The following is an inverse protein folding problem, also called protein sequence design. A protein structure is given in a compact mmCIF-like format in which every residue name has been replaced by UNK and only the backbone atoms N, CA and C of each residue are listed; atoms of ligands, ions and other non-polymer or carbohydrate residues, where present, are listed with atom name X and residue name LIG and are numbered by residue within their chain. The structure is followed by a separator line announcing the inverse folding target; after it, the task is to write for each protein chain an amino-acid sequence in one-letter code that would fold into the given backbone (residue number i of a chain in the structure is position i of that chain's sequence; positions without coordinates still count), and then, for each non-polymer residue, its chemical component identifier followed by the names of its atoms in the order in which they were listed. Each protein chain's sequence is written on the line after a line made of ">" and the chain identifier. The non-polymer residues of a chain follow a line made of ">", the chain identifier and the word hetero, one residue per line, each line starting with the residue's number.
data_IF_742183463409
#
_entry.id   IF_742183463409
#
_cell.length_a   1.000
_cell.length_b   1.000
_cell.length_c   1.000
_cell.angle_alpha   90.00
_cell.angle_beta   90.00
_cell.angle_gamma   90.00
#
_symmetry.space_group_name_H-M   'P 1'
#
loop_
_entity.id
_entity.type
_entity.pdbx_description
1 polymer ?
#
# COMPACT_ATOMS: atom_id res chain seq x y z
N UNK A 1 13.77 -0.90 8.24
CA UNK A 1 12.73 -1.26 8.01
C UNK A 1 12.95 -3.06 8.71
N UNK A 2 12.25 -3.24 9.24
CA UNK A 2 12.36 -5.08 9.91
C UNK A 2 11.30 -5.62 9.09
N UNK A 3 11.78 -6.76 7.82
CA UNK A 3 10.70 -7.50 7.20
C UNK A 3 10.46 -8.86 7.54
N UNK A 4 9.74 -9.61 7.56
CA UNK A 4 9.63 -10.83 7.26
C UNK A 4 10.68 -12.35 7.30
N UNK A 5 11.54 -12.90 8.12
CA UNK A 5 12.05 -13.99 7.83
C UNK A 5 12.11 -14.85 6.62
N UNK A 6 10.44 -15.44 6.84
CA UNK A 6 9.87 -16.04 5.58
C UNK A 6 8.51 -16.49 6.43
N UNK A 7 8.09 -17.79 6.11
CA UNK A 7 6.81 -17.85 6.45
C UNK A 7 7.20 -19.83 6.39
N UNK A 8 6.89 -20.71 7.78
CA UNK A 8 7.48 -22.19 7.96
C UNK A 8 6.52 -23.01 7.36
N UNK A 9 4.65 -22.67 6.23
CA UNK A 9 4.49 -23.12 4.99
C UNK A 9 3.53 -22.14 4.04
N UNK A 10 3.73 -22.32 3.34
CA UNK A 10 2.61 -21.72 2.16
C UNK A 10 1.20 -21.81 2.57
N UNK A 11 0.62 -20.53 2.17
CA UNK A 11 -0.62 -20.73 2.85
C UNK A 11 -1.30 -19.80 1.55
N UNK A 12 -2.62 -19.84 1.98
CA UNK A 12 -3.98 -19.22 1.09
C UNK A 12 -4.65 -19.22 2.01
N UNK A 13 -5.84 -17.01 1.51
CA UNK A 13 -6.82 -16.87 2.75
C UNK A 13 -7.83 -16.52 1.37
N UNK A 14 -8.91 -16.97 1.46
CA UNK A 14 -9.82 -16.09 0.80
C UNK A 14 -11.45 -15.44 1.61
N UNK A 15 -11.81 -14.21 1.27
CA UNK A 15 -12.47 -13.80 2.02
C UNK A 15 -13.93 -13.52 0.87
N UNK A 16 -15.00 -12.59 1.94
CA UNK A 16 -16.13 -12.85 1.13
C UNK A 16 -16.83 -11.73 2.40
N UNK A 17 -17.41 -10.48 2.01
CA UNK A 17 -18.81 -9.89 2.90
C UNK A 17 -19.39 -8.75 2.42
N UNK A 18 -20.33 -7.79 3.12
CA UNK A 18 -21.14 -7.01 2.64
C UNK A 18 -20.66 -6.13 1.78
N UNK A 19 -21.15 -5.29 0.82
CA UNK A 19 -20.47 -4.05 0.24
C UNK A 19 -19.76 -4.57 -0.35
N UNK A 20 -19.98 -5.90 -1.25
CA UNK A 20 -18.64 -5.82 -2.63
C UNK A 20 -17.31 -6.65 -1.65
N UNK A 21 -17.06 -6.41 -0.73
CA UNK A 21 -15.98 -7.10 -0.16
C UNK A 21 -15.62 -8.73 -0.98
N UNK A 22 -14.46 -8.97 -1.29
CA UNK A 22 -13.79 -9.78 -1.96
C UNK A 22 -12.54 -10.04 -1.51
N UNK A 23 -11.95 -10.59 -0.92
CA UNK A 23 -10.36 -10.58 -0.57
C UNK A 23 -9.52 -11.78 -1.12
N UNK A 24 -9.01 -12.34 -1.65
CA UNK A 24 -7.70 -13.63 -2.05
C UNK A 24 -6.21 -13.60 -2.02
N UNK A 25 -5.95 -13.84 -0.81
CA UNK A 25 -4.37 -13.71 -0.73
C UNK A 25 -3.25 -14.74 -0.69
N UNK A 26 -2.10 -15.03 -0.72
CA UNK A 26 -1.29 -15.99 -0.78
C UNK A 26 0.25 -15.76 -0.28
N UNK A 27 0.89 -16.73 -0.11
CA UNK A 27 2.25 -16.69 0.26
C UNK A 27 2.99 -17.60 0.60
N UNK A 28 3.91 -17.61 0.85
CA UNK A 28 4.64 -18.71 1.22
C UNK A 28 6.57 -18.36 1.06
N UNK A 29 7.37 -19.17 0.91
CA UNK A 29 8.74 -19.51 1.27
C UNK A 29 9.40 -20.59 0.80
N UNK A 30 9.64 -20.31 -0.23
CA UNK A 30 10.70 -21.16 -1.25
C UNK A 30 11.86 -21.61 -0.84
N UNK A 31 12.39 -22.44 -0.20
CA UNK A 31 13.93 -22.28 0.53
C UNK A 31 14.75 -22.69 -0.56
N UNK A 32 15.93 -22.74 -0.50
CA UNK A 32 17.15 -23.38 -0.92
C UNK A 32 17.43 -22.64 -2.67
N UNK A 33 16.64 -21.73 -2.99
CA UNK A 33 16.57 -21.09 -4.32
C UNK A 33 18.10 -20.79 -4.49
N UNK A 34 18.35 -21.45 -5.05
CA UNK A 34 20.18 -21.29 -5.09
C UNK A 34 20.99 -21.28 -3.93
N UNK A 35 21.65 -20.45 -2.95
CA UNK A 35 21.84 -20.24 -1.98
C UNK A 35 21.33 -19.66 -0.67
N UNK A 36 19.94 -19.19 -0.85
CA UNK A 36 19.30 -18.64 -0.39
C UNK A 36 17.36 -18.86 -0.24
N UNK A 37 17.07 -18.20 -0.11
CA UNK A 37 15.45 -17.90 0.35
C UNK A 37 14.70 -17.02 -0.28
N UNK A 38 13.46 -17.50 -1.09
CA UNK A 38 12.71 -16.91 -1.57
C UNK A 38 11.42 -16.64 -1.27
N UNK A 39 10.95 -15.12 -0.42
CA UNK A 39 9.68 -15.57 0.13
C UNK A 39 8.85 -14.64 -1.22
N UNK A 40 7.40 -15.20 -1.14
CA UNK A 40 6.69 -14.57 -2.34
C UNK A 40 5.01 -13.96 -1.43
N UNK A 41 4.54 -12.89 -1.47
CA UNK A 41 3.04 -12.97 -1.05
C UNK A 41 2.21 -11.84 -2.04
N UNK A 42 1.11 -11.66 -2.41
CA UNK A 42 0.06 -11.63 -3.48
C UNK A 42 -0.98 -11.34 -2.57
N UNK A 43 -1.49 -10.54 -3.06
CA UNK A 43 -3.79 -9.97 -2.37
C UNK A 43 -4.09 -9.16 -3.64
N UNK A 44 -5.23 -9.59 -3.91
CA UNK A 44 -6.13 -9.04 -4.20
C UNK A 44 -7.25 -8.83 -3.55
N UNK A 45 -7.56 -7.22 -3.51
CA UNK A 45 -8.87 -7.39 -2.96
C UNK A 45 -10.28 -6.41 -3.33
N UNK A 46 -11.11 -6.16 -3.47
CA UNK A 46 -12.53 -5.20 -3.89
C UNK A 46 -13.36 -5.02 -2.56
N UNK A 47 -13.95 -3.86 -2.93
CA UNK A 47 -14.99 -3.19 -2.05
C UNK A 47 -15.87 -2.41 -2.69
N UNK A 48 -17.15 -2.58 -2.49
CA UNK A 48 -17.98 -1.52 -3.18
C UNK A 48 -18.28 0.05 -1.82
N UNK A 49 -18.48 -0.31 -1.15
CA UNK A 49 -18.11 0.30 0.35
C UNK A 49 -20.02 0.38 0.56
N UNK A 50 -21.02 1.19 1.79
CA UNK A 50 -22.03 0.92 1.82
C UNK A 50 -22.95 2.15 1.32
N UNK A 51 -21.98 3.07 0.18
CA UNK A 51 -22.54 4.27 -0.65
C UNK A 51 -23.10 4.22 -1.70
N UNK A 52 -24.39 5.41 -1.94
CA UNK A 52 -24.79 5.58 -2.99
C UNK A 52 -24.37 4.86 -4.52
N UNK A 53 -23.02 5.87 -4.60
CA UNK A 53 -22.21 5.76 -5.51
C UNK A 53 -21.47 4.14 -4.71
N UNK A 54 -21.19 3.12 -6.09
CA UNK A 54 -20.19 1.61 -5.64
C UNK A 54 -18.60 2.90 -5.54
N UNK A 55 -17.43 2.58 -4.35
CA UNK A 55 -16.34 2.70 -4.40
C UNK A 55 -15.81 2.22 -5.71
N UNK A 56 -16.51 0.85 -5.78
CA UNK A 56 -15.55 -0.02 -6.95
C UNK A 56 -13.77 -0.01 -6.96
N UNK A 57 -13.14 -0.29 -5.70
CA UNK A 57 -12.38 -0.36 -5.00
C UNK A 57 -11.69 -1.67 -5.57
N UNK A 58 -10.40 -1.82 -6.59
CA UNK A 58 -9.58 -2.40 -7.08
C UNK A 58 -7.90 -2.61 -6.58
N UNK A 59 -7.64 -3.02 -5.53
CA UNK A 59 -6.39 -3.06 -4.67
C UNK A 59 -5.69 -4.46 -5.00
N UNK A 60 -4.38 -4.49 -5.50
CA UNK A 60 -3.58 -5.60 -5.96
C UNK A 60 -2.35 -5.29 -5.02
N UNK A 61 -1.65 -5.91 -4.31
CA UNK A 61 -0.72 -5.40 -3.36
C UNK A 61 0.31 -6.69 -3.69
N UNK A 62 1.75 -7.10 -3.75
CA UNK A 62 3.01 -8.13 -4.23
C UNK A 62 4.02 -7.10 -3.26
N UNK A 63 4.60 -8.46 -2.63
CA UNK A 63 6.35 -8.58 -2.07
C UNK A 63 6.79 -9.43 -2.34
N UNK A 64 8.36 -9.00 -2.87
CA UNK A 64 8.95 -10.25 -2.74
C UNK A 64 9.70 -10.20 -2.08
N UNK A 65 10.96 -11.25 -1.11
CA UNK A 65 11.89 -10.97 -0.78
C UNK A 65 12.95 -12.04 -0.84
N UNK A 66 14.51 -12.09 -0.91
CA UNK A 66 15.21 -13.17 -1.11
C UNK A 66 16.39 -13.04 -0.28
N UNK A 67 16.58 -13.63 0.26
CA UNK A 67 17.47 -13.48 1.90
C UNK A 67 18.30 -14.92 1.54
N UNK A 68 20.19 -14.27 1.52
CA UNK A 68 21.14 -15.39 1.29
C UNK A 68 21.77 -14.91 2.18
N UNK A 69 22.74 -16.26 2.84
CA UNK A 69 23.75 -15.89 3.79
C UNK A 69 24.77 -15.23 2.99
N UNK A 70 25.75 -14.40 3.27
CA UNK A 70 26.56 -13.16 3.26
C UNK A 70 27.87 -13.56 4.18
N UNK A 71 29.00 -14.16 4.00
CA UNK A 71 29.94 -13.76 5.16
C UNK A 71 29.24 -14.51 6.67
N UNK A 72 29.78 -14.08 7.24
CA UNK A 72 29.23 -14.70 9.05
C UNK A 72 28.10 -13.99 9.51
N UNK A 73 27.29 -13.28 8.00
CA UNK A 73 25.60 -12.27 8.12
C UNK A 73 25.06 -12.89 7.08
N UNK A 74 23.60 -12.05 6.48
CA UNK A 74 23.08 -12.04 5.66
C UNK A 74 22.80 -10.84 4.70
N UNK A 75 22.79 -10.77 3.47
CA UNK A 75 22.05 -10.13 2.29
C UNK A 75 20.50 -10.37 2.17
N UNK A 76 19.73 -9.30 2.36
CA UNK A 76 18.18 -9.73 2.12
C UNK A 76 17.99 -7.90 0.92
N UNK A 77 17.82 -8.51 -0.09
CA UNK A 77 16.67 -7.96 -1.17
C UNK A 77 15.31 -7.89 -1.19
N UNK A 78 14.59 -6.96 -1.13
CA UNK A 78 12.58 -7.13 -1.14
C UNK A 78 12.36 -6.01 -1.79
N UNK A 79 11.33 -6.37 -2.75
CA UNK A 79 10.41 -5.55 -3.30
C UNK A 79 8.52 -5.63 -2.78
N UNK A 80 8.02 -4.20 -2.36
CA UNK A 80 6.88 -4.08 -2.15
C UNK A 80 6.12 -3.61 -3.17
N UNK A 81 5.09 -3.81 -3.99
CA UNK A 81 4.69 -3.31 -4.83
C UNK A 81 2.74 -3.36 -4.65
N UNK A 82 2.42 -2.27 -4.68
CA UNK A 82 0.83 -2.19 -4.76
C UNK A 82 0.00 -1.23 -5.49
N UNK A 83 -1.04 -1.26 -6.47
CA UNK A 83 -1.52 -0.67 -7.07
C UNK A 83 -3.01 -0.33 -6.47
N UNK A 84 -3.96 0.68 -6.38
CA UNK A 84 -5.06 0.46 -6.54
C UNK A 84 -5.56 1.76 -6.80
N UNK A 85 -7.20 1.62 -7.19
CA UNK A 85 -8.05 2.90 -7.78
C UNK A 85 -9.29 2.44 -7.08
N UNK A 86 -10.24 3.44 -7.18
CA UNK A 86 -11.26 3.73 -6.39
C UNK A 86 -12.23 4.93 -7.12
N UNK A 87 -13.54 5.32 -6.79
CA UNK A 87 -14.25 6.04 -6.80
C UNK A 87 -14.57 6.46 -4.85
N UNK A 88 -13.85 7.36 -4.57
CA UNK A 88 -13.46 8.05 -3.01
C UNK A 88 -15.38 8.24 -3.41
N UNK A 89 -15.81 8.56 -2.21
CA UNK A 89 -17.18 8.92 -1.28
C UNK A 89 -16.07 9.91 -0.56
N UNK A 90 -16.41 11.86 -0.69
CA UNK A 90 -15.90 12.56 -0.08
C UNK A 90 -16.65 13.02 1.24
N UNK A 91 -16.00 14.25 1.61
CA UNK A 91 -17.00 14.75 2.98
C UNK A 91 -18.54 15.46 2.20
N UNK A 92 -19.29 14.72 3.04
CA UNK A 92 -20.59 15.43 2.77
C UNK A 92 -20.75 16.30 3.81
N UNK A 93 -21.54 17.62 3.44
CA UNK A 93 -21.63 18.64 4.28
C UNK A 93 -23.33 18.07 4.86
N UNK A 94 -22.99 18.04 6.82
CA UNK A 94 -24.66 17.39 7.26
C UNK A 94 -25.42 18.12 6.59
N UNK A 95 -25.29 19.26 6.07
CA UNK A 95 -26.82 20.86 6.27
C UNK A 95 -27.54 19.98 5.12
N UNK A 96 -26.75 19.19 4.02
CA UNK A 96 -27.32 18.41 2.54
C UNK A 96 -28.53 17.09 2.60
N UNK A 97 -27.95 16.79 4.16
CA UNK A 97 -27.99 14.69 4.07
C UNK A 97 -30.13 14.97 4.80
N UNK A 98 -30.56 14.27 4.60
CA UNK A 98 -32.22 14.21 4.37
C UNK A 98 -32.97 15.42 3.50
N UNK A 99 -31.79 15.77 2.48
CA UNK A 99 -32.39 16.68 1.60
C UNK A 99 -32.72 15.90 0.15
N UNK A 100 -33.85 16.14 -0.96
CA UNK A 100 -33.24 15.56 -2.33
C UNK A 100 -32.33 15.25 -3.05
N UNK A 101 -31.28 15.89 -2.61
CA UNK A 101 -29.93 15.36 -3.39
C UNK A 101 -29.09 14.51 -2.78
N UNK A 102 -29.32 14.25 -1.53
CA UNK A 102 -28.70 13.22 -0.24
C UNK A 102 -29.98 12.92 0.73
N UNK A 103 -30.36 12.11 0.41
CA UNK A 103 -31.53 11.14 1.40
C UNK A 103 -30.81 11.05 2.44
N UNK A 104 -29.85 10.62 2.69
CA UNK A 104 -28.99 9.86 4.10
C UNK A 104 -28.00 10.36 4.14
N UNK A 105 -26.97 9.90 4.84
CA UNK A 105 -25.61 9.46 5.10
C UNK A 105 -24.73 8.53 4.33
N UNK A 106 -25.53 8.14 3.34
CA UNK A 106 -24.58 7.13 2.86
C UNK A 106 -24.59 7.66 1.18
N UNK A 107 -25.10 8.75 1.07
CA UNK A 107 -25.34 9.37 -0.48
C UNK A 107 -24.01 9.77 -0.66
N UNK A 108 -24.27 9.75 -2.11
CA UNK A 108 -22.65 10.31 -2.89
C UNK A 108 -23.04 11.52 -3.85
N UNK A 109 -23.03 13.02 -3.41
CA UNK A 109 -23.33 14.18 -4.14
C UNK A 109 -22.64 14.09 -5.43
N UNK A 110 -21.22 13.81 -4.92
CA UNK A 110 -20.42 13.90 -6.45
C UNK A 110 -20.44 12.55 -6.99
N UNK A 111 -20.56 12.20 -8.15
CA UNK A 111 -20.60 10.79 -8.43
C UNK A 111 -19.15 10.81 -9.51
N UNK A 112 -18.29 12.24 -9.69
CA UNK A 112 -17.55 12.39 -10.54
C UNK A 112 -16.10 12.18 -10.21
N UNK A 113 -15.82 11.84 -8.88
CA UNK A 113 -14.33 11.84 -8.01
C UNK A 113 -14.08 10.39 -8.57
N UNK A 114 -12.50 10.42 -8.79
CA UNK A 114 -11.67 9.45 -9.00
C UNK A 114 -10.27 9.09 -8.31
N UNK A 115 -9.99 7.57 -7.49
CA UNK A 115 -8.71 7.96 -7.03
C UNK A 115 -8.05 6.68 -7.75
N UNK A 116 -6.71 6.70 -7.45
CA UNK A 116 -5.60 6.54 -8.22
C UNK A 116 -3.66 6.16 -7.23
N UNK A 117 -3.63 5.16 -7.29
CA UNK A 117 -2.22 5.33 -6.62
C UNK A 117 -1.79 3.97 -7.13
N UNK A 118 -0.38 4.14 -7.24
CA UNK A 118 1.09 3.17 -7.56
C UNK A 118 1.65 3.17 -6.38
N UNK A 119 2.37 2.29 -5.58
CA UNK A 119 3.74 2.94 -4.47
C UNK A 119 4.37 1.22 -5.09
N UNK A 120 5.81 1.59 -4.92
CA UNK A 120 6.58 0.82 -5.28
C UNK A 120 7.79 1.13 -3.94
N UNK A 121 8.24 -0.30 -3.29
CA UNK A 121 9.33 0.22 -2.48
C UNK A 121 10.55 -1.09 -2.67
N UNK A 122 11.44 -0.66 -3.16
CA UNK A 122 12.71 -1.60 -3.06
C UNK A 122 14.01 -1.54 -1.82
N UNK A 123 14.33 -2.71 -1.54
CA UNK A 123 15.08 -2.29 -0.09
C UNK A 123 16.47 -3.09 -0.48
N UNK A 124 17.66 -2.81 -0.76
CA UNK A 124 18.72 -3.95 0.04
C UNK A 124 19.73 -3.70 1.41
N UNK A 125 19.38 -4.84 1.91
CA UNK A 125 20.13 -4.66 3.12
C UNK A 125 21.05 -5.88 3.91
N UNK A 126 22.22 -5.69 4.31
CA UNK A 126 23.00 -6.14 4.99
C UNK A 126 23.57 -6.08 6.03
N UNK A 127 23.15 -7.47 6.78
CA UNK A 127 23.67 -7.77 8.47
C UNK A 127 24.24 -8.25 8.45
N UNK A 128 25.46 -8.27 9.24
CA UNK A 128 26.93 -8.58 10.27
C UNK A 128 26.93 -8.37 10.99
N UNK A 129 27.90 -9.20 11.95
CA UNK A 129 27.48 -9.45 13.30
C UNK A 129 28.43 -8.17 13.89
N UNK A 130 28.75 -7.17 13.28
CA UNK A 130 29.41 -6.25 14.02
C UNK A 130 28.97 -4.55 13.58
N UNK A 131 28.04 -5.02 12.35
CA UNK A 131 27.78 -3.26 11.28
C UNK A 131 26.19 -4.21 10.99
N UNK A 132 25.44 -2.97 10.04
CA UNK A 132 24.53 -3.22 9.62
C UNK A 132 24.31 -1.89 8.34
N UNK A 133 23.93 -2.12 7.59
CA UNK A 133 23.76 -1.16 6.23
C UNK A 133 22.22 -1.43 5.42
N UNK A 134 21.56 -0.82 5.02
CA UNK A 134 20.56 -0.48 4.46
C UNK A 134 20.27 0.57 3.50
N UNK A 135 19.77 0.63 2.12
CA UNK A 135 19.50 1.39 0.93
C UNK A 135 18.14 1.39 0.81
N UNK A 136 17.22 1.86 0.41
CA UNK A 136 16.31 1.96 -0.09
C UNK A 136 15.79 3.17 -0.99
N UNK A 137 14.97 2.34 -2.14
CA UNK A 137 13.88 3.41 -2.98
C UNK A 137 12.35 3.13 -3.05
N UNK A 138 11.59 4.35 -2.83
CA UNK A 138 10.14 3.97 -2.95
C UNK A 138 10.01 4.96 -4.30
N UNK A 139 9.23 4.70 -5.19
CA UNK A 139 8.16 5.55 -6.10
C UNK A 139 7.01 5.50 -5.50
N UNK A 140 6.16 6.55 -5.82
CA UNK A 140 4.67 6.99 -5.32
C UNK A 140 4.26 7.44 -6.38
N UNK A 141 3.32 7.16 -6.32
CA UNK A 141 2.59 8.19 -7.89
C UNK A 141 0.69 7.65 -7.21
N UNK A 142 0.09 9.13 -7.08
CA UNK A 142 -1.23 9.27 -6.28
C UNK A 142 -1.83 10.20 -6.96
N UNK A 143 -2.98 10.09 -7.28
CA UNK A 143 -3.59 11.06 -7.94
C UNK A 143 -5.15 11.03 -7.56
N UNK A 144 -6.08 12.13 -7.45
CA UNK A 144 -7.24 12.08 -6.77
C UNK A 144 -8.23 13.15 -7.53
N UNK A 145 -9.35 12.94 -8.57
CA UNK A 145 -10.00 14.21 -8.82
C UNK A 145 -11.35 14.08 -7.13
N UNK A 146 -11.22 15.34 -6.71
CA UNK A 146 -11.97 15.91 -5.58
C UNK A 146 -12.74 16.95 -5.48
N UNK A 147 -14.04 16.72 -5.47
CA UNK A 147 -14.81 18.18 -4.90
C UNK A 147 -15.59 18.39 -3.82
N UNK A 148 -14.28 19.55 -2.73
CA UNK A 148 -15.01 19.67 -1.97
C UNK A 148 -16.28 20.99 -1.35
N UNK A 149 -16.30 21.13 -2.89
CA UNK A 149 -18.01 22.51 -2.34
C UNK A 149 -18.82 21.83 -2.87
N UNK A 150 -18.59 20.86 -3.82
CA UNK A 150 -19.64 20.30 -4.93
C UNK A 150 -19.72 21.31 -6.09
N UNK A 151 -19.89 22.37 -5.58
CA UNK A 151 -20.69 23.19 -6.67
C UNK A 151 -19.56 24.82 -6.35
N UNK A 152 -19.20 25.57 -6.94
CA UNK A 152 -18.67 26.81 -6.71
C UNK A 152 -20.15 28.33 -6.79
N UNK A 153 -19.90 29.10 -6.18
CA UNK A 153 -20.62 30.34 -6.15
C UNK A 153 -21.52 30.72 -7.66
N UNK A 154 -20.82 30.28 -9.00
CA UNK A 154 -21.10 30.54 -10.28
C UNK A 154 -21.70 29.32 -10.97
N UNK A 155 -22.04 28.41 -9.82
CA UNK A 155 -22.62 26.60 -10.17
C UNK A 155 -21.97 26.00 -11.01
N UNK A 156 -20.83 26.27 -11.46
CA UNK A 156 -19.88 25.43 -12.13
C UNK A 156 -19.41 24.51 -11.27
N UNK A 157 -18.54 23.27 -11.43
CA UNK A 157 -17.96 22.57 -10.52
C UNK A 157 -16.86 22.50 -9.56
N UNK A 158 -16.72 22.67 -8.40
CA UNK A 158 -15.42 23.13 -7.99
C UNK A 158 -14.20 21.80 -7.79
N UNK A 159 -14.10 20.89 -9.09
CA UNK A 159 -13.50 19.88 -8.95
C UNK A 159 -11.95 20.01 -9.36
N UNK A 160 -11.16 19.76 -8.14
CA UNK A 160 -10.00 20.10 -8.01
C UNK A 160 -8.97 18.61 -7.92
N UNK A 161 -7.72 18.50 -8.69
CA UNK A 161 -7.17 17.46 -9.13
C UNK A 161 -6.00 17.44 -8.06
N UNK A 162 -5.79 16.62 -7.41
CA UNK A 162 -4.61 16.40 -6.09
C UNK A 162 -3.71 15.72 -6.59
N UNK A 163 -3.03 15.73 -6.82
CA UNK A 163 -1.61 14.74 -7.01
C UNK A 163 -0.33 14.58 -6.23
N UNK A 164 0.38 13.80 -6.36
CA UNK A 164 1.80 13.22 -5.24
C UNK A 164 2.54 12.07 -6.45
N UNK A 165 3.88 12.64 -6.83
CA UNK A 165 4.44 12.10 -7.33
C UNK A 165 6.09 12.04 -6.92
N UNK A 166 6.18 11.25 -6.81
CA UNK A 166 8.00 11.92 -6.50
C UNK A 166 8.48 9.93 -6.06
N UNK A 167 10.29 10.31 -6.18
CA UNK A 167 10.52 9.42 -5.56
C UNK A 167 11.56 9.93 -3.75
N UNK A 168 11.53 8.72 -3.22
CA UNK A 168 11.91 8.94 -1.74
C UNK A 168 13.89 7.74 -1.72
N UNK A 169 14.80 8.70 -1.39
CA UNK A 169 16.04 7.51 -1.37
C UNK A 169 16.40 7.59 -0.04
N UNK A 170 16.50 6.60 0.52
CA UNK A 170 17.30 6.39 1.73
C UNK A 170 18.17 5.58 2.16
N UNK A 171 19.11 6.08 3.18
CA UNK A 171 20.55 4.95 3.80
C UNK A 171 21.25 5.16 4.99
N UNK A 172 21.09 4.06 5.49
CA UNK A 172 21.63 3.78 6.71
C UNK A 172 22.32 2.67 7.19
N UNK A 173 23.40 3.27 8.14
CA UNK A 173 24.58 2.82 8.51
C UNK A 173 24.54 2.04 10.04
N UNK A 174 25.23 1.26 10.51
CA UNK A 174 25.53 1.13 12.13
C UNK A 174 26.33 0.14 11.98
N UNK A 175 27.83 0.77 13.02
CA UNK A 175 28.71 -0.30 13.73
C UNK A 175 28.77 -0.36 15.13
N UNK A 176 28.82 -1.60 15.66
CA UNK A 176 28.59 -1.65 17.03
C UNK A 176 30.35 -2.07 17.00
N UNK A 177 30.73 -1.57 18.06
CA UNK A 177 32.20 -1.68 18.57
C UNK A 177 32.39 -2.12 19.92
N UNK A 178 33.02 -3.27 20.73
CA UNK A 178 33.34 -3.19 22.01
C UNK A 178 34.38 -2.20 22.33
N UNK A 179 34.33 -1.56 23.24
CA UNK A 179 34.87 -0.56 23.82
C UNK A 179 35.51 -1.70 24.93
N UNK A 180 37.39 -1.59 24.75
CA UNK A 180 37.70 -2.89 26.04
C UNK A 180 36.87 -2.54 27.21
N UNK A 181 37.30 -3.19 28.78
CA UNK A 181 37.15 -3.49 30.08
C UNK A 181 38.20 -1.98 30.34
N UNK A 182 38.10 -1.20 30.55
CA UNK A 182 39.74 -0.51 31.66
C UNK A 182 39.37 -1.28 32.87
#
# INVERSE_FOLDING_TARGET
>A
MMTIKGYHRPWASAEAGSYGWRRVAVGGTVHDVGVGDLTLVAQAKTYDGPWQETERLRHYSGFAKYSMPSGAGTLEASLHAYRATWHPTEQIPERIIGTALCADVFCSPDPSARGETTRQVANIAVKQPTWRANVYAQFYDWSMLSNPTYTDPDGTSAQIKQFDRHWVLGLSAQKKKKLGNR
#
